data_IF_766386058877
#
_entry.id   IF_766386058877
#
_cell.length_a   1.000
_cell.length_b   1.000
_cell.length_c   1.000
_cell.angle_alpha   90.00
_cell.angle_beta   90.00
_cell.angle_gamma   90.00
#
_symmetry.space_group_name_H-M   'P 1'
#
loop_
_entity.id
_entity.type
_entity.pdbx_description
1 polymer ?
#
# COMPACT_ATOMS: atom_id res chain seq x y z
N UNK A 1 24.09 10.94 -53.15
CA UNK A 1 23.59 9.69 -52.36
C UNK A 1 23.61 10.68 -50.66
N UNK A 2 24.83 11.00 -50.21
CA UNK A 2 25.10 11.74 -49.06
C UNK A 2 23.99 13.11 -48.98
N UNK A 3 23.99 13.93 -50.33
CA UNK A 3 22.95 14.90 -49.99
C UNK A 3 21.66 14.75 -49.46
N UNK A 4 21.25 13.36 -49.99
CA UNK A 4 19.86 13.24 -50.03
C UNK A 4 19.74 12.81 -48.46
N UNK A 5 20.43 12.05 -48.25
CA UNK A 5 20.37 11.61 -46.71
C UNK A 5 20.33 12.78 -45.43
N UNK A 6 20.93 13.73 -45.82
CA UNK A 6 20.83 14.90 -45.06
C UNK A 6 19.63 15.46 -44.90
N UNK A 7 19.27 15.62 -46.22
CA UNK A 7 17.90 16.54 -46.14
C UNK A 7 16.67 15.76 -45.73
N UNK A 8 16.49 14.36 -46.09
CA UNK A 8 15.51 13.55 -45.48
C UNK A 8 15.89 13.47 -43.64
N UNK A 9 17.02 14.30 -43.33
CA UNK A 9 17.55 13.85 -42.11
C UNK A 9 16.81 15.24 -41.35
N UNK A 10 17.12 16.07 -41.91
CA UNK A 10 16.63 17.36 -41.40
C UNK A 10 15.04 17.36 -41.55
N UNK A 11 14.41 16.71 -42.53
CA UNK A 11 12.87 16.48 -42.71
C UNK A 11 12.76 16.29 -41.19
N UNK A 12 12.90 15.21 -41.30
CA UNK A 12 12.30 14.25 -40.45
C UNK A 12 12.44 15.07 -38.52
N UNK A 13 13.77 15.56 -38.76
CA UNK A 13 13.80 16.57 -36.96
C UNK A 13 13.03 17.85 -37.54
N UNK A 14 12.27 18.37 -38.17
CA UNK A 14 11.79 19.34 -37.98
C UNK A 14 10.38 18.90 -37.96
N UNK A 15 9.81 17.33 -38.66
CA UNK A 15 8.78 17.18 -38.03
C UNK A 15 8.45 16.21 -36.85
N UNK A 16 9.62 15.75 -36.34
CA UNK A 16 9.75 15.33 -34.89
C UNK A 16 9.26 17.16 -33.99
N UNK A 17 10.05 17.94 -34.08
CA UNK A 17 10.25 18.88 -33.48
C UNK A 17 8.75 19.79 -33.48
N UNK A 18 7.99 19.68 -34.68
CA UNK A 18 6.67 20.51 -34.80
C UNK A 18 5.60 19.13 -34.26
N UNK A 19 5.80 17.91 -33.91
CA UNK A 19 5.27 17.16 -33.67
C UNK A 19 5.38 16.80 -31.82
N UNK A 20 6.45 17.40 -31.21
CA UNK A 20 6.66 17.68 -30.08
C UNK A 20 6.58 19.03 -29.11
N UNK A 21 6.10 20.09 -30.18
CA UNK A 21 5.38 21.64 -29.62
C UNK A 21 4.14 21.06 -29.63
N UNK A 22 3.37 20.14 -30.66
CA UNK A 22 2.54 19.86 -30.80
C UNK A 22 1.49 19.67 -29.40
N UNK A 23 2.49 18.67 -28.79
CA UNK A 23 2.59 17.94 -27.92
C UNK A 23 2.61 18.68 -26.49
N UNK A 24 3.86 19.82 -26.03
CA UNK A 24 3.95 20.35 -25.65
C UNK A 24 2.52 21.45 -25.55
N UNK A 25 2.54 22.00 -26.89
CA UNK A 25 1.10 22.92 -26.80
C UNK A 25 -0.59 22.19 -26.59
N UNK A 26 -0.50 20.53 -26.48
CA UNK A 26 -1.70 20.03 -25.97
C UNK A 26 -1.61 20.21 -24.97
N UNK A 27 -0.59 19.79 -24.47
CA UNK A 27 0.05 19.54 -23.13
C UNK A 27 -0.44 20.53 -21.65
N UNK A 28 -0.42 21.96 -23.01
CA UNK A 28 -0.43 22.92 -21.96
C UNK A 28 -2.28 23.52 -22.24
N UNK A 29 -2.69 23.27 -23.46
CA UNK A 29 -4.33 23.12 -22.94
C UNK A 29 -5.00 22.30 -22.19
N UNK A 30 -4.81 21.42 -21.93
CA UNK A 30 -5.03 20.32 -21.15
C UNK A 30 -4.83 21.37 -19.69
N UNK A 31 -4.65 22.27 -19.52
CA UNK A 31 -4.52 22.57 -17.75
C UNK A 31 -6.16 23.04 -17.69
N UNK A 32 -7.24 22.95 -16.99
CA UNK A 32 -8.52 22.48 -17.40
C UNK A 32 -8.69 24.54 -16.86
N UNK A 33 -9.34 24.80 -17.53
CA UNK A 33 -10.10 26.25 -17.88
C UNK A 33 -10.72 26.47 -16.42
N UNK A 34 -11.23 27.30 -15.70
CA UNK A 34 -11.81 27.24 -14.72
C UNK A 34 -13.25 27.74 -14.65
N UNK A 35 -13.85 26.53 -14.33
CA UNK A 35 -15.86 26.87 -14.12
C UNK A 35 -15.28 28.16 -13.17
N UNK A 36 -16.48 28.87 -13.60
CA UNK A 36 -16.78 30.50 -12.55
C UNK A 36 -17.64 29.53 -11.15
N UNK A 37 -16.80 29.87 -10.17
CA UNK A 37 -16.91 28.91 -8.86
C UNK A 37 -17.02 30.63 -8.28
N UNK A 38 -18.76 30.96 -7.80
CA UNK A 38 -18.47 32.36 -7.29
C UNK A 38 -18.98 32.41 -6.01
N UNK A 39 -18.58 31.36 -5.29
CA UNK A 39 -17.51 31.19 -3.85
C UNK A 39 -16.60 30.45 -3.21
N UNK A 40 -15.61 31.56 -3.24
CA UNK A 40 -13.88 31.21 -2.57
C UNK A 40 -13.21 32.18 -2.43
N UNK A 41 -12.74 32.33 -1.25
CA UNK A 41 -11.89 33.77 -0.86
C UNK A 41 -10.33 33.28 -2.29
N UNK A 42 -9.97 34.24 -2.45
CA UNK A 42 -8.84 34.09 -3.17
C UNK A 42 -7.55 33.54 -2.78
N UNK A 43 -6.95 32.48 -3.22
CA UNK A 43 -6.15 31.77 -2.64
C UNK A 43 -4.65 32.25 -3.32
N UNK A 44 -3.34 32.44 -3.02
CA UNK A 44 -2.51 33.01 -3.68
C UNK A 44 -1.95 32.19 -4.55
N UNK A 45 -1.12 32.48 -5.38
CA UNK A 45 -0.45 32.21 -6.71
C UNK A 45 0.32 30.98 -5.92
N UNK A 46 1.07 31.44 -4.99
CA UNK A 46 2.37 30.87 -4.18
C UNK A 46 1.40 29.15 -3.42
N UNK A 47 0.30 28.80 -3.03
CA UNK A 47 -0.30 28.18 -2.00
C UNK A 47 -0.96 27.13 -3.41
N UNK A 48 -0.83 27.63 -5.08
CA UNK A 48 -1.25 27.12 -5.85
C UNK A 48 0.27 25.98 -6.58
N UNK A 49 0.96 26.67 -6.38
CA UNK A 49 2.22 26.46 -6.58
C UNK A 49 2.78 25.23 -5.46
N UNK A 50 2.80 25.62 -4.22
CA UNK A 50 2.66 24.45 -3.32
C UNK A 50 2.18 23.35 -3.32
N UNK A 51 0.80 23.04 -3.46
CA UNK A 51 0.21 22.07 -3.73
C UNK A 51 0.78 21.43 -5.24
N UNK A 52 0.98 21.85 -6.07
CA UNK A 52 1.73 21.03 -6.89
C UNK A 52 2.99 20.74 -6.73
N UNK A 53 3.92 21.72 -6.14
CA UNK A 53 4.91 20.90 -5.72
C UNK A 53 5.09 19.57 -4.70
N UNK A 54 4.07 19.75 -3.76
CA UNK A 54 3.49 18.27 -2.97
C UNK A 54 3.36 17.62 -3.96
N UNK A 55 2.60 17.93 -4.53
CA UNK A 55 1.76 16.92 -5.84
C UNK A 55 2.61 16.20 -6.52
N UNK A 56 3.72 17.06 -6.57
CA UNK A 56 4.91 16.46 -7.62
C UNK A 56 5.74 15.43 -7.37
N UNK A 57 6.30 15.12 -5.66
CA UNK A 57 6.79 14.49 -5.21
C UNK A 57 5.77 13.29 -5.30
N UNK A 58 4.55 13.10 -4.88
CA UNK A 58 3.68 12.34 -5.18
C UNK A 58 2.97 11.57 -6.66
N UNK A 59 3.72 12.66 -7.77
CA UNK A 59 3.48 12.00 -9.24
C UNK A 59 4.83 11.26 -9.59
N UNK A 60 6.01 11.15 -8.93
CA UNK A 60 6.50 10.16 -9.13
C UNK A 60 6.76 8.85 -8.60
N UNK A 61 5.86 8.49 -7.68
CA UNK A 61 5.37 7.33 -6.91
C UNK A 61 4.07 6.34 -7.86
N UNK A 62 3.90 5.17 -7.63
CA UNK A 62 3.02 4.73 -8.31
C UNK A 62 1.34 5.12 -8.14
N UNK A 63 0.74 5.61 -8.98
CA UNK A 63 -0.61 6.21 -8.79
C UNK A 63 -1.48 4.90 -8.80
N UNK A 64 -2.19 5.23 -8.46
CA UNK A 64 -3.58 4.27 -7.99
C UNK A 64 -4.71 4.36 -9.03
N UNK A 65 -5.10 3.68 -9.87
CA UNK A 65 -6.09 3.72 -10.38
C UNK A 65 -7.17 2.96 -10.24
N UNK A 66 -8.64 2.95 -10.23
CA UNK A 66 -9.42 1.91 -10.56
C UNK A 66 -9.42 0.88 -11.32
N UNK A 67 -9.30 -0.19 -11.20
CA UNK A 67 -8.88 -1.08 -12.64
C UNK A 67 -9.67 -2.14 -12.09
N UNK A 68 -10.09 -3.24 -12.73
CA UNK A 68 -10.54 -4.56 -12.42
C UNK A 68 -9.54 -5.52 -12.71
N UNK A 69 -9.61 -6.77 -11.96
CA UNK A 69 -8.80 -7.59 -11.28
C UNK A 69 -7.84 -7.96 -13.42
N UNK A 70 -6.89 -8.36 -13.69
CA UNK A 70 -6.70 -8.65 -14.93
C UNK A 70 -7.68 -9.84 -15.12
N UNK A 71 -7.62 -11.03 -13.95
CA UNK A 71 -8.07 -12.09 -14.05
C UNK A 71 -9.44 -12.40 -13.70
N UNK A 72 -9.72 -10.65 -13.37
CA UNK A 72 -11.66 -11.10 -13.45
C UNK A 72 -11.99 -10.51 -15.21
N UNK A 73 -11.12 -10.36 -15.68
CA UNK A 73 -11.22 -9.59 -17.64
C UNK A 73 -10.99 -10.79 -17.69
N UNK A 74 -10.07 -11.61 -17.60
CA UNK A 74 -9.63 -12.94 -18.55
C UNK A 74 -10.25 -14.10 -18.23
N UNK A 75 -11.19 -14.07 -17.37
CA UNK A 75 -12.14 -15.03 -16.79
C UNK A 75 -13.35 -14.63 -17.99
N UNK A 76 -13.56 -13.56 -18.04
CA UNK A 76 -14.80 -13.05 -18.82
C UNK A 76 -14.67 -14.26 -20.27
N UNK A 77 -13.22 -14.30 -20.49
CA UNK A 77 -13.14 -14.98 -21.85
C UNK A 77 -13.28 -16.68 -22.02
N UNK A 78 -14.06 -17.38 -22.75
CA UNK A 78 -14.61 -18.16 -22.45
C UNK A 78 -14.03 -19.48 -22.80
N UNK A 79 -13.14 -19.34 -23.13
CA UNK A 79 -11.79 -20.37 -23.00
C UNK A 79 -11.47 -20.71 -21.39
N UNK A 80 -11.44 -19.62 -20.67
CA UNK A 80 -10.85 -19.65 -19.23
C UNK A 80 -11.71 -19.62 -18.45
N UNK A 81 -13.44 -19.44 -18.89
CA UNK A 81 -14.16 -19.58 -18.00
C UNK A 81 -14.19 -21.56 -17.74
N UNK A 82 -14.35 -22.03 -19.25
CA UNK A 82 -14.30 -23.33 -19.03
C UNK A 82 -13.59 -24.28 -18.00
N UNK A 83 -12.14 -23.90 -18.61
CA UNK A 83 -11.10 -24.28 -17.25
C UNK A 83 -11.00 -24.32 -15.91
N UNK A 84 -11.76 -23.05 -15.26
CA UNK A 84 -12.17 -22.70 -14.14
C UNK A 84 -13.24 -23.82 -13.63
N UNK A 85 -14.28 -24.18 -14.43
CA UNK A 85 -15.43 -24.63 -14.05
C UNK A 85 -14.24 -25.96 -14.18
N UNK A 86 -13.90 -26.97 -15.43
CA UNK A 86 -12.61 -27.94 -15.13
C UNK A 86 -12.60 -28.44 -13.38
N UNK A 87 -11.25 -26.98 -12.92
CA UNK A 87 -11.06 -26.93 -11.95
C UNK A 87 -12.29 -27.38 -10.74
N UNK A 88 -13.09 -26.51 -10.71
CA UNK A 88 -14.44 -26.92 -9.98
C UNK A 88 -14.69 -28.44 -9.90
N UNK A 89 -15.37 -28.84 -11.28
CA UNK A 89 -15.93 -30.39 -11.16
C UNK A 89 -14.79 -31.31 -10.63
N UNK A 90 -13.36 -31.12 -10.90
CA UNK A 90 -12.39 -32.16 -10.52
C UNK A 90 -11.92 -31.85 -8.88
N UNK A 91 -12.26 -30.52 -8.34
CA UNK A 91 -12.54 -30.14 -7.12
C UNK A 91 -13.90 -31.27 -6.46
N UNK A 92 -15.06 -31.08 -6.99
CA UNK A 92 -15.62 -31.60 -6.51
C UNK A 92 -15.98 -33.07 -6.54
N UNK A 93 -15.11 -33.81 -7.87
CA UNK A 93 -14.81 -34.91 -7.75
C UNK A 93 -13.40 -35.82 -6.60
N UNK A 94 -12.72 -34.87 -6.59
CA UNK A 94 -12.28 -35.08 -5.07
C UNK A 94 -12.93 -35.05 -4.15
N UNK A 95 -13.12 -34.29 -3.73
CA UNK A 95 -14.32 -34.38 -2.37
C UNK A 95 -15.43 -35.49 -2.42
N UNK A 96 -15.47 -35.83 -3.28
CA UNK A 96 -17.00 -36.99 -3.84
C UNK A 96 -15.96 -38.10 -3.34
N UNK A 97 -14.93 -38.55 -4.27
CA UNK A 97 -13.71 -39.50 -4.13
C UNK A 97 -13.84 -40.02 -2.42
N UNK A 98 -12.75 -38.68 -2.15
CA UNK A 98 -12.54 -38.88 -0.44
C UNK A 98 -13.63 -39.23 0.40
N UNK A 99 -15.23 -38.79 0.28
CA UNK A 99 -16.45 -38.86 0.63
C UNK A 99 -16.56 -40.25 1.03
N UNK A 100 -16.53 -40.78 -0.49
CA UNK A 100 -16.84 -42.46 -0.77
C UNK A 100 -15.67 -42.99 -0.14
N UNK A 101 -14.66 -42.93 -0.18
CA UNK A 101 -13.18 -44.04 0.43
C UNK A 101 -13.72 -43.92 1.91
N UNK A 102 -13.95 -42.81 2.42
CA UNK A 102 -14.12 -42.77 3.88
C UNK A 102 -15.45 -43.44 4.24
N UNK A 103 -16.23 -43.06 3.43
CA UNK A 103 -17.75 -44.27 4.34
C UNK A 103 -17.52 -45.95 3.81
N UNK A 104 -16.66 -45.87 2.87
CA UNK A 104 -16.74 -47.23 2.74
C UNK A 104 -15.61 -48.24 3.87
N UNK A 105 -14.46 -46.98 4.58
CA UNK A 105 -13.50 -47.90 5.09
C UNK A 105 -14.35 -47.58 6.61
N UNK A 106 -14.80 -45.88 6.84
CA UNK A 106 -15.31 -46.07 8.55
C UNK A 106 -17.01 -46.52 9.06
N UNK A 107 -17.64 -46.69 7.75
CA UNK A 107 -19.12 -47.09 7.57
C UNK A 107 -20.01 -45.63 8.21
N UNK A 108 -19.05 -44.26 8.40
CA UNK A 108 -19.72 -43.50 8.56
C UNK A 108 -19.30 -42.23 8.02
N UNK A 109 -20.29 -40.96 7.26
CA UNK A 109 -19.79 -39.92 7.03
C UNK A 109 -19.10 -39.00 7.78
N UNK A 110 -17.93 -39.60 8.68
CA UNK A 110 -17.82 -37.89 9.87
C UNK A 110 -16.64 -38.07 8.88
N UNK A 111 -16.53 -36.81 8.39
CA UNK A 111 -15.04 -35.91 7.84
C UNK A 111 -14.55 -35.93 8.70
N UNK A 112 -13.10 -36.60 8.53
CA UNK A 112 -11.83 -36.33 9.74
C UNK A 112 -11.46 -35.09 9.78
N UNK A 113 -11.48 -33.97 9.38
CA UNK A 113 -10.75 -32.64 9.55
C UNK A 113 -9.70 -32.65 10.44
N UNK A 114 -9.39 -33.74 11.15
CA UNK A 114 -8.04 -34.31 12.20
C UNK A 114 -6.90 -33.24 11.63
N UNK A 115 -6.27 -33.44 10.36
CA UNK A 115 -5.52 -32.78 9.63
C UNK A 115 -5.65 -31.29 9.88
N UNK A 116 -6.63 -30.86 9.60
CA UNK A 116 -6.89 -29.30 9.79
C UNK A 116 -7.17 -28.69 10.72
N UNK A 117 -7.42 -29.47 11.81
CA UNK A 117 -7.29 -29.08 13.37
C UNK A 117 -5.94 -29.03 13.76
N UNK A 118 -5.42 -30.34 13.40
CA UNK A 118 -3.95 -30.31 13.61
C UNK A 118 -3.36 -29.31 13.27
N UNK A 119 -3.37 -28.83 11.83
CA UNK A 119 -2.64 -28.20 11.09
C UNK A 119 -2.90 -26.42 11.30
N UNK A 120 -3.90 -26.19 11.97
CA UNK A 120 -4.36 -24.99 12.41
C UNK A 120 -4.40 -25.19 14.14
N UNK A 121 -3.67 -26.22 14.67
CA UNK A 121 -3.86 -26.11 16.41
C UNK A 121 -3.17 -25.03 16.82
N UNK A 122 -3.59 -24.74 18.47
CA UNK A 122 -3.50 -23.42 18.99
C UNK A 122 -3.72 -22.40 18.59
N UNK A 123 -5.25 -22.32 17.50
CA UNK A 123 -5.95 -20.98 17.19
C UNK A 123 -6.12 -19.43 18.33
N UNK A 124 -6.63 -20.14 19.36
CA UNK A 124 -6.59 -18.99 20.42
C UNK A 124 -5.15 -18.18 20.62
N UNK A 125 -4.23 -18.79 20.92
CA UNK A 125 -2.90 -18.03 20.87
C UNK A 125 -2.62 -17.31 19.45
N UNK A 126 -2.50 -18.28 18.45
CA UNK A 126 -2.38 -17.27 17.17
C UNK A 126 -3.24 -15.88 17.05
N UNK A 127 -4.49 -15.66 17.24
CA UNK A 127 -4.86 -14.77 17.41
C UNK A 127 -4.57 -13.50 18.30
N UNK A 128 -4.14 -14.14 19.58
CA UNK A 128 -4.07 -13.55 20.57
C UNK A 128 -2.51 -12.79 19.86
N UNK A 129 -1.69 -13.36 19.31
CA UNK A 129 -0.14 -12.79 18.69
C UNK A 129 -0.48 -12.10 18.01
N UNK A 130 -1.33 -12.52 17.10
CA UNK A 130 -1.35 -11.41 15.53
C UNK A 130 -1.97 -10.00 15.92
N UNK A 131 -2.83 -10.13 17.13
CA UNK A 131 -3.83 -9.45 17.83
C UNK A 131 -2.94 -8.30 18.60
N UNK A 132 -1.85 -8.85 19.24
CA UNK A 132 -0.72 -8.00 19.84
C UNK A 132 0.53 -7.39 18.97
N UNK A 133 1.01 -8.25 17.46
CA UNK A 133 1.83 -7.56 16.74
C UNK A 133 0.76 -6.40 15.87
N UNK A 134 -0.23 -6.51 16.01
CA UNK A 134 -1.48 -5.38 14.77
C UNK A 134 -1.26 -4.06 15.78
N UNK A 135 -2.28 -4.54 17.04
CA UNK A 135 -1.55 -3.26 17.94
C UNK A 135 -0.57 -2.61 18.10
N UNK A 136 0.78 -3.81 18.49
CA UNK A 136 2.10 -2.86 18.35
C UNK A 136 2.60 -1.57 16.90
N UNK A 137 2.14 -2.25 15.98
CA UNK A 137 2.12 -1.79 14.47
C UNK A 137 1.26 -0.46 14.08
N UNK A 138 0.44 -0.67 15.28
CA UNK A 138 -0.87 0.92 15.33
C UNK A 138 -0.74 1.80 15.60
N UNK A 139 0.02 1.23 17.26
CA UNK A 139 0.28 2.42 18.26
C UNK A 139 1.95 3.06 18.28
N UNK A 140 3.03 1.85 18.08
CA UNK A 140 4.51 2.17 17.71
C UNK A 140 5.03 2.99 17.01
N UNK A 141 4.88 2.94 15.65
CA UNK A 141 5.23 3.76 14.23
C UNK A 141 4.68 4.87 14.31
N UNK A 142 3.30 4.79 14.39
CA UNK A 142 2.36 6.49 14.68
C UNK A 142 2.71 7.33 16.00
N UNK A 143 2.84 7.12 17.11
CA UNK A 143 3.44 7.61 18.42
C UNK A 143 5.06 8.47 17.81
N UNK A 144 6.06 7.00 17.72
CA UNK A 144 7.43 7.61 16.89
C UNK A 144 7.36 8.62 16.00
N UNK A 145 6.49 8.83 15.08
CA UNK A 145 6.32 9.46 13.97
C UNK A 145 6.11 10.67 14.48
N UNK A 146 4.89 11.08 15.47
CA UNK A 146 4.46 11.97 15.90
C UNK A 146 5.22 12.63 16.65
N UNK A 147 5.96 12.19 17.47
CA UNK A 147 6.58 12.74 18.35
C UNK A 147 8.23 13.48 17.70
N UNK A 148 8.55 12.69 16.73
CA UNK A 148 9.64 12.81 15.75
C UNK A 148 9.08 13.86 15.33
N UNK A 149 7.93 14.24 14.13
CA UNK A 149 7.60 15.45 13.94
C UNK A 149 7.09 16.82 14.55
N UNK A 150 6.61 16.42 16.06
CA UNK A 150 6.49 17.35 17.06
C UNK A 150 8.16 17.94 17.45
N UNK A 151 8.75 17.27 17.94
CA UNK A 151 10.80 17.62 17.83
C UNK A 151 10.93 18.59 16.50
N UNK A 152 10.99 18.26 15.32
CA UNK A 152 11.13 18.77 14.31
C UNK A 152 10.44 20.56 14.50
N UNK A 153 9.72 20.51 15.38
CA UNK A 153 9.10 22.09 15.05
C UNK A 153 9.95 23.04 16.13
N UNK A 154 10.27 22.63 17.18
CA UNK A 154 11.38 23.24 18.18
C UNK A 154 13.11 24.03 18.03
N UNK A 155 13.40 23.08 17.74
CA UNK A 155 14.94 23.26 17.41
C UNK A 155 15.88 23.25 16.32
N UNK A 156 16.44 23.85 15.83
CA UNK A 156 17.43 23.59 14.44
C UNK A 156 18.22 23.31 14.87
N UNK A 157 19.17 22.94 16.02
CA UNK A 157 20.46 22.58 15.93
C UNK A 157 20.74 20.95 16.14
N UNK A 158 19.55 20.61 17.30
CA UNK A 158 20.14 19.18 17.25
C UNK A 158 19.13 18.28 16.36
N UNK A 159 18.60 18.90 14.86
CA UNK A 159 17.31 18.61 14.31
C UNK A 159 17.83 17.21 13.90
N UNK A 160 18.92 16.79 12.67
CA UNK A 160 19.98 15.75 12.66
C UNK A 160 19.78 14.02 13.43
N UNK A 161 20.33 15.25 14.79
CA UNK A 161 21.04 13.66 15.94
C UNK A 161 19.63 13.12 15.78
N UNK A 162 18.48 14.10 16.65
CA UNK A 162 17.05 13.66 16.83
C UNK A 162 16.42 12.52 15.19
N UNK A 163 16.45 13.15 14.41
CA UNK A 163 16.35 12.10 13.43
C UNK A 163 17.01 11.03 13.17
N UNK A 164 18.23 10.58 13.36
CA UNK A 164 18.84 9.57 13.24
C UNK A 164 18.77 8.90 14.71
N UNK A 165 18.30 9.44 16.00
CA UNK A 165 17.83 8.60 17.48
C UNK A 165 16.92 8.38 16.95
N UNK A 166 15.63 9.23 16.51
CA UNK A 166 14.16 8.02 15.63
C UNK A 166 13.77 7.03 15.21
N UNK A 167 15.35 7.06 13.78
CA UNK A 167 15.33 6.43 12.98
C UNK A 167 15.63 5.22 13.78
N UNK A 168 16.72 5.54 14.32
CA UNK A 168 17.40 3.96 15.10
C UNK A 168 16.31 3.11 15.83
N UNK A 169 15.82 3.70 16.44
CA UNK A 169 14.73 3.36 17.41
C UNK A 169 13.81 2.59 16.55
N UNK A 170 12.94 3.30 15.74
CA UNK A 170 12.23 2.74 14.78
C UNK A 170 12.63 1.27 14.20
N UNK A 171 14.34 1.23 13.63
CA UNK A 171 14.81 -0.04 13.52
C UNK A 171 14.93 -0.89 14.09
N UNK A 172 15.24 -0.30 15.64
CA UNK A 172 14.99 -1.41 16.54
C UNK A 172 13.63 -2.60 16.85
N UNK A 173 12.98 -1.33 16.69
CA UNK A 173 11.33 -1.99 16.97
C UNK A 173 10.98 -2.57 15.92
N UNK A 174 11.51 -2.48 14.85
CA UNK A 174 10.98 -3.41 13.35
C UNK A 174 11.81 -4.58 13.72
N UNK A 175 13.69 -4.82 14.36
CA UNK A 175 14.01 -5.50 13.98
C UNK A 175 13.88 -6.64 15.63
N UNK A 176 13.73 -6.05 16.33
CA UNK A 176 13.08 -6.81 17.70
C UNK A 176 11.38 -6.97 18.24
N UNK A 177 11.07 -5.66 17.86
CA UNK A 177 9.47 -5.96 18.50
C UNK A 177 9.03 -6.95 16.96
N UNK A 178 9.22 -6.60 15.90
CA UNK A 178 8.13 -7.30 14.52
C UNK A 178 9.25 -8.63 14.20
N UNK A 179 10.63 -8.83 13.62
CA UNK A 179 11.28 -9.59 13.82
C UNK A 179 11.31 -10.25 14.43
N UNK A 180 11.64 -10.49 16.21
CA UNK A 180 12.20 -11.31 17.27
C UNK A 180 11.06 -11.76 17.95
N UNK A 181 10.29 -10.67 18.53
CA UNK A 181 9.01 -11.24 19.22
C UNK A 181 8.31 -12.39 18.64
N UNK A 182 7.60 -12.09 17.39
CA UNK A 182 6.82 -12.92 16.69
C UNK A 182 7.29 -14.46 16.58
N UNK A 183 8.35 -14.50 16.03
CA UNK A 183 9.31 -15.73 15.74
C UNK A 183 9.74 -16.20 17.04
N UNK A 184 10.15 -15.68 17.96
CA UNK A 184 10.26 -15.97 19.86
C UNK A 184 8.72 -17.16 19.80
N UNK A 185 8.01 -16.27 19.65
CA UNK A 185 6.51 -16.88 20.48
C UNK A 185 6.20 -18.60 19.17
N UNK A 186 6.76 -18.26 18.09
CA UNK A 186 6.39 -19.12 17.26
C UNK A 186 7.37 -20.12 18.03
N UNK A 187 8.51 -20.45 17.80
CA UNK A 187 9.39 -21.35 18.32
C UNK A 187 9.32 -21.62 20.14
N UNK A 188 8.55 -20.89 20.70
CA UNK A 188 8.54 -21.80 22.05
C UNK A 188 7.62 -22.33 22.41
N UNK A 189 6.28 -22.07 21.30
CA UNK A 189 4.79 -22.54 21.82
C UNK A 189 4.85 -23.65 20.49
N UNK A 190 5.39 -23.93 20.00
CA UNK A 190 5.66 -25.15 19.07
C UNK A 190 4.49 -24.76 18.57
N UNK A 191 4.09 -24.07 17.60
CA UNK A 191 3.02 -23.73 16.29
C UNK A 191 2.99 -24.90 15.65
N UNK A 192 1.80 -25.38 15.23
CA UNK A 192 1.78 -26.50 13.76
C UNK A 192 2.14 -25.41 12.56
N UNK A 193 2.58 -26.07 12.01
CA UNK A 193 3.11 -25.63 10.51
C UNK A 193 2.24 -24.52 9.86
N UNK A 194 0.93 -24.59 9.61
CA UNK A 194 0.12 -23.78 9.35
C UNK A 194 -0.45 -22.28 9.85
N UNK A 195 -0.68 -22.95 11.33
CA UNK A 195 -0.44 -21.67 11.97
C UNK A 195 0.89 -20.83 11.59
N UNK A 196 1.80 -21.24 12.04
CA UNK A 196 3.11 -20.29 11.71
C UNK A 196 3.00 -19.48 10.61
N UNK A 197 2.46 -20.56 9.77
CA UNK A 197 2.66 -19.56 8.39
C UNK A 197 1.83 -18.17 8.22
N UNK A 198 0.82 -18.94 8.88
CA UNK A 198 -0.04 -17.09 9.08
C UNK A 198 0.40 -16.22 10.00
N UNK A 199 1.26 -16.19 11.00
CA UNK A 199 1.81 -15.42 11.90
C UNK A 199 3.21 -14.99 11.26
N UNK A 200 3.98 -15.53 10.35
CA UNK A 200 5.31 -15.44 9.64
C UNK A 200 4.72 -14.23 8.03
N UNK A 201 3.09 -14.68 8.09
CA UNK A 201 2.93 -13.85 6.57
C UNK A 201 2.41 -12.57 7.33
N UNK A 202 1.79 -12.89 7.90
CA UNK A 202 1.26 -11.16 8.76
C UNK A 202 2.50 -10.35 9.55
N UNK A 203 3.76 -11.16 9.92
CA UNK A 203 5.04 -10.08 10.15
C UNK A 203 5.62 -9.64 9.42
N UNK A 204 5.56 -10.39 7.96
CA UNK A 204 5.86 -9.74 7.08
C UNK A 204 5.13 -8.35 6.31
N UNK A 205 3.62 -9.05 6.27
CA UNK A 205 2.87 -7.57 5.88
C UNK A 205 2.89 -6.57 6.43
N UNK A 206 2.68 -6.60 7.83
CA UNK A 206 2.69 -5.57 9.04
C UNK A 206 4.06 -4.76 9.29
N UNK A 207 5.62 -5.28 9.31
CA UNK A 207 6.67 -5.09 8.52
C UNK A 207 7.00 -4.44 7.62
N UNK A 208 6.51 -4.57 6.42
CA UNK A 208 6.43 -3.38 5.23
C UNK A 208 5.77 -2.79 5.01
N UNK A 209 4.04 -2.58 5.67
CA UNK A 209 3.20 -1.39 5.56
C UNK A 209 3.92 -0.64 7.10
N UNK A 210 4.46 -0.97 8.08
CA UNK A 210 4.94 0.13 8.86
C UNK A 210 6.07 0.53 8.47
N UNK A 211 7.09 0.44 7.78
CA UNK A 211 8.09 0.89 6.93
C UNK A 211 7.42 1.85 5.65
N UNK A 212 6.60 1.09 4.97
CA UNK A 212 6.09 1.81 4.01
C UNK A 212 5.34 3.34 4.29
N UNK A 213 4.77 3.28 5.53
CA UNK A 213 4.50 4.60 6.41
C UNK A 213 5.24 5.59 6.71
N UNK A 214 6.51 4.98 7.38
CA UNK A 214 7.25 5.99 7.71
C UNK A 214 7.80 6.30 6.63
N UNK A 215 8.88 6.05 5.71
CA UNK A 215 9.01 6.29 4.41
C UNK A 215 8.46 7.30 3.94
N UNK A 216 6.84 7.30 3.25
CA UNK A 216 5.89 7.77 2.47
C UNK A 216 6.07 9.66 3.45
N UNK A 217 6.03 9.43 4.78
CA UNK A 217 5.45 10.57 5.83
C UNK A 217 6.85 11.49 5.77
N UNK A 218 8.16 11.12 6.51
CA UNK A 218 9.61 11.45 6.19
C UNK A 218 9.30 12.50 5.64
N UNK A 219 9.83 12.73 3.86
CA UNK A 219 10.17 13.39 3.38
C UNK A 219 9.31 14.52 2.68
N UNK A 220 7.82 14.53 3.33
CA UNK A 220 6.87 15.24 3.52
C UNK A 220 6.47 16.47 4.75
N UNK A 221 7.15 15.11 5.83
CA UNK A 221 7.53 17.19 6.66
C UNK A 221 8.51 17.46 6.30
N UNK A 222 9.91 17.00 5.83
CA UNK A 222 10.85 17.38 5.49
C UNK A 222 10.54 19.16 4.68
N UNK A 223 9.85 18.46 3.72
CA UNK A 223 9.47 19.98 2.85
C UNK A 223 8.95 20.52 3.46
N UNK A 224 7.78 20.17 4.23
CA UNK A 224 6.47 21.08 5.02
C UNK A 224 7.59 22.05 6.30
N UNK A 225 8.60 21.37 6.58
CA UNK A 225 9.34 22.39 7.76
C UNK A 225 9.94 23.03 7.26
N UNK A 226 10.81 22.71 5.74
CA UNK A 226 11.67 23.77 4.72
C UNK A 226 10.80 24.80 4.38
N UNK A 227 9.61 24.87 4.17
CA UNK A 227 8.86 25.98 3.98
C UNK A 227 7.96 26.61 4.75
N UNK A 228 8.05 26.32 6.28
CA UNK A 228 7.97 27.08 7.65
C UNK A 228 8.35 28.34 7.81
N UNK A 229 9.13 29.24 7.14
CA UNK A 229 8.67 31.01 7.40
C UNK A 229 7.34 31.25 7.06
N UNK A 230 6.67 30.82 6.92
CA UNK A 230 5.25 31.19 6.63
C UNK A 230 4.69 30.20 7.55
N UNK A 231 3.05 30.97 8.30
CA UNK A 231 2.90 29.91 9.96
C UNK A 231 1.64 29.44 9.12
N UNK A 232 1.06 27.95 9.69
CA UNK A 232 -0.31 27.59 10.03
C UNK A 232 -0.91 26.39 9.20
N UNK A 233 0.01 25.46 9.66
CA UNK A 233 -0.40 23.91 8.89
C UNK A 233 -0.23 23.50 10.08
N UNK A 234 -0.92 22.66 10.79
CA UNK A 234 -0.65 21.49 12.10
C UNK A 234 -0.78 20.02 11.27
N UNK A 235 0.55 19.52 11.02
CA UNK A 235 1.14 18.21 10.92
C UNK A 235 0.80 17.62 12.09
N UNK A 236 0.78 16.24 12.04
CA UNK A 236 -0.34 16.16 10.28
C UNK A 236 -1.77 16.30 10.69
N UNK A 237 -3.00 16.24 9.36
CA UNK A 237 -4.02 16.61 9.36
C UNK A 237 -4.99 15.74 10.25
N UNK A 238 -6.47 16.61 10.66
CA UNK A 238 -7.37 15.84 11.16
C UNK A 238 -7.23 14.05 10.39
N UNK A 239 -8.08 13.17 11.26
CA UNK A 239 -8.24 11.55 10.92
C UNK A 239 -6.96 11.36 10.25
N UNK A 240 -6.08 11.13 10.81
CA UNK A 240 -4.49 10.73 10.25
C UNK A 240 -4.72 9.64 10.64
N UNK A 241 -4.73 9.50 11.79
CA UNK A 241 -5.12 8.12 12.44
C UNK A 241 -5.82 7.12 11.61
N UNK A 242 -7.39 7.50 10.88
CA UNK A 242 -8.25 6.65 11.12
C UNK A 242 -7.34 6.45 9.40
N UNK A 243 -6.86 7.20 8.73
CA UNK A 243 -6.59 7.07 7.28
C UNK A 243 -5.35 5.63 7.94
N UNK A 244 -4.37 5.81 8.49
CA UNK A 244 -3.49 4.62 9.26
C UNK A 244 -4.08 3.49 9.38
N UNK A 245 -5.17 3.75 10.03
CA UNK A 245 -5.94 2.48 10.65
C UNK A 245 -6.79 1.78 9.24
N UNK A 246 -7.22 2.38 8.12
CA UNK A 246 -7.34 1.85 7.04
C UNK A 246 -6.62 1.60 6.21
N UNK A 247 -5.14 2.37 5.91
CA UNK A 247 -4.14 1.38 5.46
C UNK A 247 -3.77 0.06 5.90
N UNK A 248 -3.90 -0.27 7.21
CA UNK A 248 -3.14 -1.36 7.45
C UNK A 248 -3.89 -2.34 7.47
N UNK A 249 -5.25 -2.31 7.02
CA UNK A 249 -6.11 -3.72 6.73
C UNK A 249 -6.50 -3.34 4.64
N UNK A 250 -5.87 -2.07 4.20
CA UNK A 250 -5.96 -2.03 2.65
C UNK A 250 -5.12 -3.25 2.45
N UNK A 251 -5.55 -3.63 1.14
CA UNK A 251 -4.84 -4.61 0.36
C UNK A 251 -3.59 -4.24 -0.16
N UNK A 252 -2.89 -3.12 -0.18
CA UNK A 252 -1.85 -2.52 -0.50
C UNK A 252 -0.83 -1.97 0.22
N UNK A 253 0.67 -2.39 0.06
CA UNK A 253 1.70 -1.88 1.05
C UNK A 253 2.46 -0.89 0.44
N UNK A 254 1.92 0.12 -0.49
CA UNK A 254 2.14 1.55 -0.10
C UNK A 254 1.17 2.54 0.23
N UNK A 255 2.13 3.25 1.27
CA UNK A 255 1.11 4.23 1.83
C UNK A 255 0.53 5.61 1.30
N UNK A 256 -0.50 6.00 1.07
CA UNK A 256 -1.05 6.86 0.59
C UNK A 256 -2.62 7.58 1.59
N UNK A 257 -2.17 8.77 1.61
CA UNK A 257 -3.57 9.81 2.05
C UNK A 257 -5.34 9.29 1.20
N UNK A 258 -4.83 9.21 0.15
CA UNK A 258 -6.33 8.66 -0.39
C UNK A 258 -6.11 7.76 -1.51
N UNK A 259 -6.54 6.71 -1.11
CA UNK A 259 -6.82 5.53 -2.51
C UNK A 259 -8.50 6.03 -3.26
N UNK A 260 -8.23 5.24 -4.33
CA UNK A 260 -9.71 5.03 -5.23
C UNK A 260 -10.39 4.11 -4.42
N UNK A 261 -11.55 4.53 -4.13
CA UNK A 261 -12.65 3.83 -3.59
C UNK A 261 -13.99 3.46 -5.02
N UNK A 262 -14.18 2.45 -4.73
CA UNK A 262 -15.54 2.16 -5.34
C UNK A 262 -16.71 3.00 -4.87
N UNK A 263 -16.92 3.24 -6.14
CA UNK A 263 -18.61 4.10 -5.71
C UNK A 263 -19.20 3.42 -6.34
N UNK A 264 -20.09 2.59 -4.59
CA UNK A 264 -21.12 1.73 -4.84
C UNK A 264 -22.52 2.92 -5.30
N UNK A 265 -22.49 2.80 -6.53
CA UNK A 265 -24.13 3.17 -6.93
C UNK A 265 -25.03 2.29 -6.38
N UNK A 266 -25.67 2.85 -5.45
CA UNK A 266 -26.80 1.98 -5.58
C UNK A 266 -28.02 2.28 -6.19
N UNK A 267 -28.19 1.31 -7.02
CA UNK A 267 -29.15 0.65 -8.30
C UNK A 267 -30.24 0.41 -7.78
#
# INVERSE_FOLDING_TARGET
>A
AQYLKSDLLRQFDMQVNDFMDSLIEESTSLEPAPVPAVFSPPMSDKERSKLRYCSLLCYQGKLFVSRRSLLDELFEVNHIRTIYHMFIALLILFILSTLVVDFIDEGRLVLEFDLLVYAFGQFPLVVCTWICMFLSVLFIPYTLFYLWAQSHSGSHSHLRLYSLLFGTLFLLYQALGLGFLPTYTVVTNSFPPASCFIIILEQVRLMMKAHSFVRENVPRVLAWCKEKNDSVLTFPPDGFFLIYLYFLFAPTLIYRDKYPRYCVLYI
#
